data_IF_755024198870
#
_entry.id   IF_755024198870
#
_cell.length_a   1.000
_cell.length_b   1.000
_cell.length_c   1.000
_cell.angle_alpha   90.00
_cell.angle_beta   90.00
_cell.angle_gamma   90.00
#
_symmetry.space_group_name_H-M   'P 1'
#
loop_
_entity.id
_entity.type
_entity.pdbx_description
1 polymer ?
#
# COMPACT_ATOMS: atom_id res chain seq x y z
N UNK A 1 -10.82 25.26 -27.68
CA UNK A 1 -9.42 24.92 -26.93
C UNK A 1 -9.74 24.24 -25.67
N UNK A 2 -8.69 23.56 -25.40
CA UNK A 2 -8.74 21.95 -24.83
C UNK A 2 -8.25 22.53 -23.33
N UNK A 3 -8.36 23.54 -22.52
CA UNK A 3 -7.59 24.19 -21.24
C UNK A 3 -8.06 22.89 -20.50
N UNK A 4 -9.04 22.64 -19.83
CA UNK A 4 -9.68 21.83 -19.08
C UNK A 4 -9.38 20.40 -18.74
N UNK A 5 -9.43 19.62 -20.14
CA UNK A 5 -8.81 18.11 -19.97
C UNK A 5 -7.49 17.57 -19.56
N UNK A 6 -6.83 18.96 -20.20
CA UNK A 6 -5.12 19.23 -19.15
C UNK A 6 -4.92 19.32 -18.20
N UNK A 7 -5.27 20.25 -17.21
CA UNK A 7 -5.46 20.30 -16.25
C UNK A 7 -5.66 18.72 -14.90
N UNK A 8 -6.88 18.06 -15.82
CA UNK A 8 -7.17 16.72 -14.39
C UNK A 8 -6.60 16.03 -14.85
N UNK A 9 -6.45 15.98 -15.90
CA UNK A 9 -4.93 14.36 -16.40
C UNK A 9 -3.77 15.00 -15.43
N UNK A 10 -3.27 16.05 -15.50
CA UNK A 10 -2.02 16.57 -14.56
C UNK A 10 -1.99 15.87 -12.96
N UNK A 11 -3.40 16.70 -12.44
CA UNK A 11 -3.57 16.57 -11.44
C UNK A 11 -3.81 15.14 -10.99
N UNK A 12 -4.25 14.07 -11.56
CA UNK A 12 -4.18 12.84 -11.51
C UNK A 12 -3.09 12.32 -11.45
N UNK A 13 -2.17 12.57 -12.15
CA UNK A 13 -0.57 11.94 -12.43
C UNK A 13 0.06 12.52 -11.38
N UNK A 14 0.26 13.74 -10.75
CA UNK A 14 0.31 13.91 -9.65
C UNK A 14 0.45 13.34 -8.46
N UNK A 15 -1.32 13.11 -8.06
CA UNK A 15 -1.83 12.35 -7.17
C UNK A 15 -1.18 11.08 -7.41
N UNK A 16 -0.91 10.28 -8.35
CA UNK A 16 -1.05 8.95 -8.27
C UNK A 16 0.64 8.91 -7.45
N UNK A 17 1.87 9.79 -8.49
CA UNK A 17 3.08 9.51 -7.85
C UNK A 17 3.48 10.07 -6.33
N UNK A 18 2.46 10.91 -5.72
CA UNK A 18 2.95 11.39 -4.63
C UNK A 18 2.17 9.96 -3.84
N UNK A 19 1.13 9.63 -4.07
CA UNK A 19 0.82 8.26 -3.37
C UNK A 19 1.88 7.29 -3.13
N UNK A 20 2.47 6.97 -4.55
CA UNK A 20 3.45 5.87 -4.86
C UNK A 20 4.37 6.30 -3.68
N UNK A 21 5.05 7.41 -3.69
CA UNK A 21 6.10 8.17 -3.15
C UNK A 21 6.01 7.75 -1.78
N UNK A 22 4.85 8.32 -1.26
CA UNK A 22 4.29 7.83 0.31
C UNK A 22 4.21 6.45 0.43
N UNK A 23 4.06 5.46 -0.24
CA UNK A 23 3.47 4.10 0.46
C UNK A 23 5.16 3.78 -0.17
N UNK A 24 6.24 3.83 -0.68
CA UNK A 24 7.57 3.68 -0.41
C UNK A 24 8.57 4.16 0.24
N UNK A 25 8.29 6.00 0.65
CA UNK A 25 9.04 5.97 1.93
C UNK A 25 8.91 5.22 3.07
N UNK A 26 7.39 5.20 2.91
CA UNK A 26 6.51 4.36 4.55
C UNK A 26 7.72 2.67 4.39
N UNK A 27 7.84 2.11 3.99
CA UNK A 27 8.81 1.03 3.61
C UNK A 27 9.97 1.54 3.77
N UNK A 28 10.55 2.35 2.95
CA UNK A 28 12.08 2.43 3.63
C UNK A 28 12.53 2.91 5.28
N UNK A 29 11.39 4.03 5.73
CA UNK A 29 11.71 4.05 7.09
C UNK A 29 11.66 3.14 7.74
N UNK A 30 10.29 1.65 8.00
CA UNK A 30 9.78 0.84 8.17
C UNK A 30 11.37 -0.38 7.56
N UNK A 31 11.73 -0.16 7.38
CA UNK A 31 13.41 -0.79 6.83
C UNK A 31 14.12 -0.74 7.94
N UNK A 32 14.18 0.63 8.02
CA UNK A 32 15.61 1.24 8.68
C UNK A 32 15.32 1.03 10.11
N UNK A 33 13.76 1.47 10.69
CA UNK A 33 13.71 1.21 12.08
C UNK A 33 13.70 -0.40 12.57
N UNK A 34 13.11 -1.43 11.81
CA UNK A 34 13.94 -2.88 11.72
C UNK A 34 15.11 -3.14 11.99
N UNK A 35 16.06 -2.80 10.91
CA UNK A 35 17.27 -3.05 11.00
C UNK A 35 18.19 -1.82 11.55
N UNK A 36 17.52 -1.33 12.66
CA UNK A 36 18.08 -0.34 13.42
C UNK A 36 18.18 -1.62 15.14
N UNK A 37 19.28 -1.74 15.47
CA UNK A 37 19.53 -3.20 16.73
C UNK A 37 18.86 -2.14 17.85
N UNK A 38 18.52 -1.22 17.86
CA UNK A 38 17.99 -0.18 19.17
C UNK A 38 16.48 -0.33 19.12
N UNK A 39 15.74 -0.98 18.08
CA UNK A 39 13.98 -0.73 18.19
C UNK A 39 14.01 -2.35 18.15
N UNK A 40 12.99 -2.16 19.51
CA UNK A 40 12.23 -3.76 19.74
C UNK A 40 11.13 -4.13 19.14
N UNK A 41 11.12 -5.28 18.82
CA UNK A 41 9.61 -5.55 18.24
C UNK A 41 8.36 -4.53 19.33
N UNK A 42 8.09 -4.56 20.57
CA UNK A 42 7.15 -3.98 21.32
C UNK A 42 7.05 -2.57 21.22
N UNK A 43 8.37 -1.73 20.77
CA UNK A 43 8.41 -0.45 20.48
C UNK A 43 7.40 -0.48 18.84
N UNK A 44 8.02 -1.30 17.83
CA UNK A 44 6.93 -1.11 16.69
C UNK A 44 5.72 -1.34 16.92
N UNK A 45 5.02 -2.37 17.30
CA UNK A 45 4.09 -2.77 17.91
C UNK A 45 2.69 -1.62 18.24
N UNK A 46 3.84 -1.02 19.13
CA UNK A 46 3.34 0.57 19.87
C UNK A 46 2.95 1.56 19.08
N UNK A 47 4.03 1.35 17.50
CA UNK A 47 4.14 2.83 16.43
C UNK A 47 2.85 2.39 15.92
N UNK A 48 2.77 0.88 15.35
CA UNK A 48 1.41 0.18 14.29
C UNK A 48 0.40 0.59 14.96
N UNK A 49 0.02 0.37 16.03
CA UNK A 49 -1.52 0.22 17.02
C UNK A 49 -0.98 1.99 17.08
N UNK A 50 -0.41 2.87 17.37
CA UNK A 50 -0.50 4.36 17.38
C UNK A 50 -1.32 4.81 15.52
N UNK A 51 -0.46 4.17 15.02
CA UNK A 51 -0.50 4.78 13.61
C UNK A 51 -1.63 4.19 13.07
N UNK A 52 -2.17 3.08 13.26
CA UNK A 52 -3.81 2.59 12.94
C UNK A 52 -4.60 3.73 13.64
N UNK A 53 -4.39 3.69 15.02
CA UNK A 53 -5.61 4.44 15.19
C UNK A 53 -6.06 5.92 14.92
N UNK A 54 -4.55 6.63 14.73
CA UNK A 54 -4.44 7.77 13.90
C UNK A 54 -5.24 7.59 12.62
N UNK A 55 -4.90 7.06 11.97
CA UNK A 55 -5.55 6.73 10.89
C UNK A 55 -7.09 6.28 10.59
N UNK A 56 -7.37 5.63 11.38
CA UNK A 56 -9.36 5.84 11.77
C UNK A 56 -9.77 6.92 11.91
N UNK A 57 -8.99 7.62 12.88
CA UNK A 57 -9.33 9.06 13.21
C UNK A 57 -9.45 9.95 12.22
N UNK A 58 -8.10 10.22 11.63
CA UNK A 58 -8.02 10.67 10.44
C UNK A 58 -9.27 10.46 9.65
N UNK A 59 -9.53 9.11 9.10
CA UNK A 59 -10.36 8.30 8.05
C UNK A 59 -11.83 8.64 8.60
N UNK A 60 -12.65 8.90 9.82
CA UNK A 60 -13.61 9.14 10.69
C UNK A 60 -13.88 10.65 10.45
N UNK A 61 -12.82 11.64 10.66
CA UNK A 61 -12.39 13.04 9.89
C UNK A 61 -13.24 13.48 8.73
N UNK A 62 -12.06 12.60 7.70
CA UNK A 62 -12.24 13.02 6.03
C UNK A 62 -13.92 12.50 5.52
N UNK A 63 -14.61 11.22 6.75
CA UNK A 63 -15.44 10.70 5.99
C UNK A 63 -16.68 11.78 6.62
N UNK A 64 -16.65 11.78 7.61
CA UNK A 64 -17.94 12.73 8.70
C UNK A 64 -17.94 14.38 8.20
N UNK A 65 -16.45 14.58 7.87
CA UNK A 65 -15.89 16.31 7.41
C UNK A 65 -16.79 16.50 5.77
N UNK A 66 -16.16 15.77 5.04
CA UNK A 66 -17.23 15.51 3.86
C UNK A 66 -18.70 15.32 3.59
N UNK A 67 -19.11 14.57 4.79
CA UNK A 67 -20.87 14.57 4.65
C UNK A 67 -21.23 15.46 5.18
N UNK A 68 -20.76 15.89 6.56
CA UNK A 68 -21.08 17.44 7.20
C UNK A 68 -21.00 18.52 6.29
N UNK A 69 -19.56 18.87 5.22
CA UNK A 69 -19.39 19.76 4.23
C UNK A 69 -20.72 19.91 3.23
N UNK A 70 -21.29 18.86 2.82
CA UNK A 70 -22.47 19.20 2.12
C UNK A 70 -23.61 19.57 2.97
N UNK A 71 -23.70 19.63 4.37
CA UNK A 71 -25.21 19.85 4.48
C UNK A 71 -25.34 21.01 5.64
N UNK A 72 -24.16 21.73 6.06
CA UNK A 72 -23.90 22.86 6.88
C UNK A 72 -22.54 23.49 6.31
N UNK A 73 -22.49 24.65 7.16
CA UNK A 73 -20.93 25.37 7.52
C UNK A 73 -20.71 25.76 8.91
N UNK A 74 -19.83 25.16 9.12
CA UNK A 74 -19.82 25.53 10.24
C UNK A 74 -17.96 25.04 10.68
N UNK A 75 -17.51 25.41 11.80
CA UNK A 75 -16.22 25.59 11.98
C UNK A 75 -15.39 23.94 11.72
N UNK A 76 -15.96 22.83 11.39
CA UNK A 76 -16.15 21.29 11.63
C UNK A 76 -15.73 21.10 9.82
N UNK A 77 -16.55 21.95 9.20
CA UNK A 77 -16.22 21.92 7.92
C UNK A 77 -15.27 22.61 7.49
N UNK A 78 -15.20 24.14 7.68
CA UNK A 78 -14.26 24.98 7.43
C UNK A 78 -12.80 23.97 8.01
N UNK A 79 -12.79 23.48 8.41
CA UNK A 79 -10.91 22.99 9.11
C UNK A 79 -10.60 21.38 7.82
N UNK A 80 -12.27 20.97 7.63
CA UNK A 80 -12.38 19.66 6.65
C UNK A 80 -12.11 20.25 5.17
N UNK A 81 -12.24 21.50 4.85
CA UNK A 81 -12.07 22.27 3.89
C UNK A 81 -10.69 22.61 3.25
N UNK A 82 -10.02 23.18 4.83
CA UNK A 82 -8.81 23.68 5.16
C UNK A 82 -8.03 22.36 4.87
N UNK A 83 -8.27 21.19 5.90
CA UNK A 83 -7.53 19.52 5.37
C UNK A 83 -7.48 19.54 3.87
N UNK A 84 -8.61 19.42 3.34
CA UNK A 84 -8.54 19.06 1.87
C UNK A 84 -7.72 19.70 0.65
N UNK A 85 -7.94 21.27 0.83
CA UNK A 85 -7.32 21.87 0.16
C UNK A 85 -5.67 21.39 -0.16
N UNK A 86 -5.63 21.79 1.36
CA UNK A 86 -3.66 21.71 1.58
C UNK A 86 -3.55 20.05 1.54
N UNK A 87 -4.00 19.21 2.12
CA UNK A 87 -3.23 17.66 2.35
C UNK A 87 -3.83 16.64 1.66
N UNK A 88 -5.29 16.23 2.25
CA UNK A 88 -5.92 15.50 1.46
C UNK A 88 -6.06 15.38 -0.40
N UNK A 89 -6.16 16.59 -0.54
CA UNK A 89 -6.54 16.80 -2.57
C UNK A 89 -5.04 16.18 -3.09
N UNK A 90 -4.12 15.57 -2.16
CA UNK A 90 -3.40 15.23 -3.11
C UNK A 90 -2.81 13.24 -3.10
N UNK A 91 -3.78 12.87 -1.56
CA UNK A 91 -3.41 11.56 -1.20
C UNK A 91 -4.82 10.72 -1.82
N UNK A 92 -5.54 11.50 -1.81
CA UNK A 92 -7.25 11.17 -1.81
C UNK A 92 -8.02 10.89 -3.43
N UNK A 93 -8.22 10.52 -3.50
CA UNK A 93 -8.87 9.93 -5.25
C UNK A 93 -10.56 10.53 -4.57
N UNK A 94 -11.05 11.72 -5.90
CA UNK A 94 -12.31 12.20 -6.02
C UNK A 94 -13.58 11.00 -5.56
N UNK A 95 -13.02 9.59 -5.97
CA UNK A 95 -13.97 8.53 -5.85
C UNK A 95 -13.76 7.92 -4.34
N UNK A 96 -12.87 8.38 -3.70
CA UNK A 96 -12.59 8.01 -1.94
C UNK A 96 -13.56 9.13 -1.00
N UNK A 97 -14.12 10.03 -1.52
CA UNK A 97 -14.42 10.94 -0.78
C UNK A 97 -15.61 10.55 0.10
N UNK A 98 -16.07 11.07 1.22
CA UNK A 98 -17.04 9.97 2.17
C UNK A 98 -16.39 8.43 2.22
N UNK A 99 -15.89 8.32 1.80
CA UNK A 99 -15.44 6.33 1.69
C UNK A 99 -13.93 5.83 2.55
N UNK A 100 -13.95 4.59 3.18
CA UNK A 100 -12.66 4.59 3.80
C UNK A 100 -11.39 4.79 2.46
N UNK A 101 -10.34 5.52 2.98
CA UNK A 101 -9.49 5.60 1.84
C UNK A 101 -8.08 4.33 1.27
N UNK A 102 -7.63 4.36 0.69
CA UNK A 102 -6.33 3.34 0.23
C UNK A 102 -5.57 2.97 1.45
N UNK A 103 -5.73 4.10 2.75
CA UNK A 103 -4.53 4.04 3.89
C UNK A 103 -4.63 3.15 4.80
N UNK A 104 -6.00 3.47 4.94
CA UNK A 104 -6.87 2.33 5.90
C UNK A 104 -7.03 1.07 5.52
N UNK A 105 -7.18 0.69 4.34
CA UNK A 105 -6.74 -0.84 3.90
C UNK A 105 -5.62 -1.21 3.71
N UNK A 106 -4.70 -0.06 3.38
CA UNK A 106 -3.31 -0.37 3.61
C UNK A 106 -2.47 -0.80 5.25
N UNK A 107 -2.79 -0.15 6.36
CA UNK A 107 -2.84 0.29 7.44
C UNK A 107 -3.37 -1.20 8.46
N UNK A 108 -4.72 -1.40 7.70
CA UNK A 108 -5.18 -2.82 8.40
C UNK A 108 -4.91 -3.83 8.11
N UNK A 109 -4.53 -3.84 7.29
CA UNK A 109 -4.16 -5.48 6.35
C UNK A 109 -2.48 -5.44 7.41
N UNK A 110 -1.64 -4.50 7.65
CA UNK A 110 -0.49 -4.65 7.97
C UNK A 110 -1.46 -4.85 9.89
N UNK A 111 -2.00 -4.53 10.62
CA UNK A 111 -2.46 -4.39 11.59
C UNK A 111 -2.90 -6.27 11.68
N UNK A 112 -3.64 -5.89 11.25
CA UNK A 112 -4.63 -7.90 11.35
C UNK A 112 -3.16 -8.68 11.10
N UNK A 113 -2.37 -8.88 9.90
CA UNK A 113 -0.88 -9.78 10.21
C UNK A 113 -0.69 -9.48 11.29
N UNK A 114 0.31 -8.58 11.68
CA UNK A 114 0.94 -8.32 13.19
C UNK A 114 0.59 -8.35 14.01
N UNK A 115 -0.68 -7.73 14.39
CA UNK A 115 -0.85 -7.61 15.67
C UNK A 115 -1.93 -8.92 15.91
N UNK A 116 -2.86 -9.14 14.79
CA UNK A 116 -4.11 -9.89 15.14
C UNK A 116 -3.65 -11.56 14.64
N UNK A 117 -2.69 -11.68 13.67
CA UNK A 117 -2.04 -13.01 13.81
C UNK A 117 -0.95 -12.91 14.22
N UNK A 118 0.17 -12.38 15.16
CA UNK A 118 0.88 -12.58 15.61
C UNK A 118 2.15 -12.63 15.13
N UNK A 119 2.34 -12.32 13.44
CA UNK A 119 3.74 -12.47 12.76
C UNK A 119 4.53 -11.94 13.05
N UNK A 120 5.70 -12.48 12.82
CA UNK A 120 7.36 -11.80 12.98
C UNK A 120 7.06 -10.61 12.40
N UNK A 121 8.02 -9.73 12.47
CA UNK A 121 8.23 -8.26 12.39
C UNK A 121 8.79 -8.36 10.77
N UNK A 122 9.80 -9.58 10.80
CA UNK A 122 10.69 -9.48 9.12
C UNK A 122 9.69 -9.77 8.49
N UNK A 123 8.77 -11.01 8.72
CA UNK A 123 7.45 -11.03 7.73
C UNK A 123 6.45 -9.92 7.28
N UNK A 124 6.23 -9.43 8.55
CA UNK A 124 5.59 -8.18 8.09
C UNK A 124 6.21 -7.16 7.39
N UNK A 125 8.11 -6.97 7.10
CA UNK A 125 8.17 -6.27 6.27
C UNK A 125 8.28 -6.58 4.75
N UNK A 126 8.52 -7.95 4.24
CA UNK A 126 8.09 -8.63 3.32
C UNK A 126 7.07 -8.29 2.52
N UNK A 127 5.41 -8.42 3.43
CA UNK A 127 4.74 -7.93 3.17
C UNK A 127 4.55 -6.60 2.33
N UNK A 128 4.86 -5.89 3.39
CA UNK A 128 5.16 -4.11 2.99
C UNK A 128 5.51 -4.17 2.35
N UNK A 129 7.29 -4.75 1.81
CA UNK A 129 8.10 -4.32 0.50
C UNK A 129 7.01 -4.52 -0.58
N UNK A 130 6.37 -5.78 -0.82
CA UNK A 130 5.66 -6.00 -1.89
C UNK A 130 4.05 -5.37 -2.19
N UNK A 131 3.54 -4.82 -1.30
CA UNK A 131 2.68 -4.00 -1.41
C UNK A 131 3.04 -2.68 -1.68
N UNK A 132 3.71 -1.70 -0.89
CA UNK A 132 4.57 -0.12 -1.18
C UNK A 132 4.77 -0.22 -2.74
N UNK A 133 5.72 -1.40 -2.80
CA UNK A 133 6.51 -1.34 -4.41
C UNK A 133 5.30 -1.46 -5.21
N UNK A 134 4.74 -3.05 -4.90
CA UNK A 134 3.88 -3.73 -6.27
C UNK A 134 2.72 -2.69 -6.73
N UNK A 135 2.09 -2.26 -6.07
CA UNK A 135 0.85 -1.59 -6.51
C UNK A 135 1.46 -0.16 -7.14
N UNK A 136 1.92 0.27 -6.70
CA UNK A 136 2.64 1.66 -7.51
C UNK A 136 3.14 1.38 -8.81
N UNK A 137 3.57 0.20 -8.86
CA UNK A 137 4.66 0.09 -10.24
C UNK A 137 3.95 -0.51 -10.89
N UNK A 138 2.56 -1.35 -10.33
CA UNK A 138 1.30 -2.27 -11.51
C UNK A 138 0.77 -0.64 -11.96
N UNK A 139 0.62 0.32 -11.11
CA UNK A 139 -0.14 1.33 -12.08
C UNK A 139 0.85 1.66 -13.27
N UNK A 140 2.00 2.12 -12.91
CA UNK A 140 2.86 2.98 -13.50
C UNK A 140 3.39 1.76 -14.66
N UNK A 141 3.20 0.80 -14.58
CA UNK A 141 3.37 -0.52 -15.73
C UNK A 141 2.02 -0.17 -16.63
N UNK A 142 1.13 -0.51 -16.36
CA UNK A 142 -0.40 -0.39 -16.97
C UNK A 142 -0.38 0.64 -17.30
N UNK A 143 0.00 2.04 -17.36
CA UNK A 143 0.26 3.52 -18.15
C UNK A 143 0.93 3.42 -18.56
N UNK A 144 2.16 2.38 -18.74
CA UNK A 144 3.74 3.43 -19.65
C UNK A 144 3.46 2.46 -20.60
N UNK A 145 3.44 0.83 -20.53
CA UNK A 145 3.58 0.23 -21.06
C UNK A 145 2.22 -0.62 -21.79
N UNK A 146 2.23 -0.03 -23.27
CA UNK A 146 1.05 -0.34 -23.87
C UNK A 146 0.73 -2.15 -23.96
N UNK A 147 -0.68 -2.78 -23.72
CA UNK A 147 -0.22 -4.09 -23.70
C UNK A 147 -1.87 -4.83 -23.10
N UNK A 148 -2.25 -5.91 -23.51
CA UNK A 148 -3.33 -6.49 -23.28
C UNK A 148 -3.71 -6.09 -21.74
N UNK A 149 -4.75 -6.16 -21.85
CA UNK A 149 -5.90 -6.43 -20.57
C UNK A 149 -5.71 -7.77 -20.28
N UNK A 150 -5.73 -7.61 -18.69
CA UNK A 150 -5.85 -9.45 -18.29
C UNK A 150 -7.40 -9.79 -18.64
N UNK A 151 -7.31 -11.18 -18.53
CA UNK A 151 -8.67 -11.64 -18.42
C UNK A 151 -9.88 -11.60 -17.35
N UNK A 152 -10.73 -10.87 -18.45
CA UNK A 152 -12.16 -10.00 -17.46
C UNK A 152 -11.88 -9.21 -16.49
N UNK A 153 -11.05 -8.59 -16.83
CA UNK A 153 -10.75 -7.26 -16.18
C UNK A 153 -10.21 -6.20 -16.99
N UNK A 154 -10.53 -6.16 -18.43
CA UNK A 154 -10.50 -5.12 -18.96
C UNK A 154 -11.70 -3.61 -18.29
N UNK A 155 -12.69 -3.84 -17.89
CA UNK A 155 -13.39 -2.59 -17.29
C UNK A 155 -12.72 -2.30 -15.95
N UNK A 156 -11.97 -3.05 -15.26
CA UNK A 156 -10.96 -2.36 -14.37
C UNK A 156 -9.46 -1.72 -14.69
N UNK A 157 -9.57 -1.92 -15.95
CA UNK A 157 -8.30 -1.16 -16.38
C UNK A 157 -6.77 -1.95 -16.23
N UNK A 158 -6.68 -3.55 -15.83
CA UNK A 158 -5.71 -3.86 -15.12
C UNK A 158 -5.19 -4.37 -16.32
N UNK A 159 -3.37 -4.38 -16.51
CA UNK A 159 -3.40 -5.32 -17.94
C UNK A 159 -1.66 -6.45 -17.49
N UNK A 160 -2.18 -6.63 -17.92
CA UNK A 160 -0.42 -7.73 -17.87
C UNK A 160 0.82 -7.36 -18.24
N UNK A 161 0.59 -5.66 -18.80
CA UNK A 161 2.09 -5.36 -18.68
C UNK A 161 2.18 -4.79 -16.54
N UNK A 162 1.02 -4.68 -15.87
CA UNK A 162 0.87 -4.07 -14.75
C UNK A 162 1.30 -4.85 -13.83
N UNK A 163 0.52 -6.11 -13.97
CA UNK A 163 0.88 -7.50 -13.62
C UNK A 163 2.63 -8.06 -13.32
N UNK A 164 2.77 -7.62 -14.79
CA UNK A 164 4.10 -8.61 -14.26
C UNK A 164 5.35 -6.89 -13.77
N UNK A 165 5.24 -6.27 -13.59
CA UNK A 165 5.23 -4.87 -13.41
C UNK A 165 5.64 -5.18 -11.88
N UNK A 166 4.68 -5.32 -11.71
CA UNK A 166 3.96 -5.57 -10.06
C UNK A 166 5.09 -6.98 -9.53
N UNK A 167 5.00 -8.08 -10.54
CA UNK A 167 5.60 -9.76 -10.02
C UNK A 167 7.38 -8.61 -9.89
N UNK A 168 7.93 -8.20 -10.95
CA UNK A 168 9.20 -7.98 -11.00
C UNK A 168 9.81 -7.02 -10.11
N UNK A 169 9.72 -6.20 -9.68
CA UNK A 169 9.64 -5.05 -9.06
C UNK A 169 9.28 -4.94 -7.38
N UNK A 170 8.71 -5.67 -6.90
CA UNK A 170 8.24 -6.99 -5.62
C UNK A 170 9.42 -7.21 -5.49
N UNK A 171 9.55 -7.98 -6.52
CA UNK A 171 10.92 -9.46 -5.79
C UNK A 171 12.03 -8.42 -6.37
N UNK A 172 12.54 -7.85 -6.91
CA UNK A 172 13.65 -7.25 -6.62
C UNK A 172 13.61 -6.37 -5.28
N UNK A 173 12.86 -5.53 -4.96
CA UNK A 173 13.24 -4.95 -3.94
C UNK A 173 12.82 -5.95 -2.47
N UNK A 174 12.22 -6.95 -2.66
CA UNK A 174 11.91 -8.02 -1.81
C UNK A 174 13.53 -8.44 -1.35
N UNK A 175 14.29 -8.89 -2.80
CA UNK A 175 16.01 -9.47 -2.90
C UNK A 175 16.47 -8.60 -2.39
N UNK A 176 17.05 -6.99 -2.15
CA UNK A 176 17.23 -5.99 -1.72
C UNK A 176 16.95 -6.06 -0.21
N UNK A 177 16.04 -6.10 0.26
CA UNK A 177 15.81 -6.22 1.35
C UNK A 177 16.00 -7.40 2.49
N UNK A 178 16.55 -8.51 1.21
CA UNK A 178 17.15 -9.85 2.08
C UNK A 178 18.65 -9.55 1.75
N UNK A 179 18.99 -8.67 1.58
CA UNK A 179 20.67 -8.46 1.29
C UNK A 179 20.45 -7.51 2.57
N UNK A 180 20.25 -6.39 2.39
CA UNK A 180 20.05 -5.34 3.80
C UNK A 180 19.95 -6.11 5.51
N UNK A 181 18.76 -7.31 5.35
CA UNK A 181 18.38 -8.18 6.04
C UNK A 181 19.80 -9.14 6.86
N UNK A 182 20.44 -9.87 5.62
CA UNK A 182 21.21 -10.20 5.86
C UNK A 182 22.65 -9.75 6.59
N UNK A 183 22.77 -8.50 5.68
CA UNK A 183 24.15 -7.67 6.34
C UNK A 183 24.02 -7.55 7.61
N UNK A 184 22.87 -6.90 8.41
CA UNK A 184 22.86 -6.60 10.04
C UNK A 184 22.63 -7.96 10.56
N UNK A 185 22.20 -8.97 9.91
CA UNK A 185 22.16 -10.68 10.43
C UNK A 185 20.52 -10.90 11.14
N UNK A 186 19.68 -9.95 10.65
CA UNK A 186 18.71 -10.45 11.11
C UNK A 186 17.82 -11.79 10.24
N UNK A 187 18.33 -11.84 8.76
CA UNK A 187 17.68 -13.02 8.22
C UNK A 187 18.66 -14.10 7.86
N UNK A 188 18.44 -15.20 7.70
CA UNK A 188 18.99 -16.15 7.09
C UNK A 188 18.53 -17.08 6.29
N UNK A 189 18.93 -16.53 4.88
CA UNK A 189 18.27 -16.86 3.77
C UNK A 189 18.35 -18.42 3.25
N UNK A 190 17.82 -19.58 3.36
CA UNK A 190 18.01 -20.89 2.79
C UNK A 190 16.80 -20.93 1.97
N UNK A 191 16.55 -22.10 1.10
CA UNK A 191 15.65 -22.20 0.22
C UNK A 191 14.21 -22.36 0.07
N UNK A 192 13.69 -22.35 1.67
CA UNK A 192 11.98 -22.63 1.80
C UNK A 192 11.62 -20.92 1.95
N UNK A 193 12.30 -20.42 2.81
CA UNK A 193 12.03 -18.61 3.27
C UNK A 193 12.29 -18.07 1.59
N UNK A 194 12.93 -18.37 0.58
CA UNK A 194 13.10 -17.74 -0.73
C UNK A 194 12.03 -17.89 -1.42
N UNK A 195 11.56 -19.23 -1.67
CA UNK A 195 10.50 -20.07 -2.49
C UNK A 195 9.29 -19.31 -2.13
N UNK A 196 9.43 -18.89 -0.14
CA UNK A 196 8.06 -18.48 0.14
C UNK A 196 7.82 -16.84 -0.07
N UNK A 197 9.01 -16.31 0.04
CA UNK A 197 8.77 -15.17 -0.70
C UNK A 197 8.42 -15.04 -1.90
N UNK A 198 9.01 -15.41 -2.87
CA UNK A 198 8.62 -15.87 -4.55
C UNK A 198 6.59 -15.97 -4.81
N UNK A 199 5.95 -16.88 -3.65
CA UNK A 199 4.80 -17.16 -3.49
C UNK A 199 4.15 -16.07 -3.75
N UNK A 200 4.71 -15.54 -2.34
CA UNK A 200 3.85 -14.34 -1.88
C UNK A 200 4.05 -13.11 -2.73
N UNK A 201 4.69 -12.65 -2.93
CA UNK A 201 4.99 -12.12 -4.35
C UNK A 201 4.33 -12.16 -5.51
N UNK A 202 4.21 -13.51 -5.77
CA UNK A 202 3.08 -14.03 -6.83
C UNK A 202 1.60 -13.98 -6.50
N UNK A 203 1.20 -14.12 -5.22
CA UNK A 203 0.10 -14.12 -4.60
C UNK A 203 -0.45 -12.63 -4.62
N UNK A 204 0.30 -11.81 -3.51
CA UNK A 204 0.23 -9.89 -3.81
C UNK A 204 -0.12 -9.54 -5.82
N UNK A 205 0.63 -9.85 -6.75
CA UNK A 205 0.79 -9.50 -7.81
C UNK A 205 -1.08 -9.98 -8.45
N UNK A 206 -1.78 -11.56 -8.07
CA UNK A 206 -2.97 -12.06 -8.18
C UNK A 206 -4.22 -11.10 -7.79
N UNK A 207 -3.79 -11.12 -6.29
CA UNK A 207 -4.43 -10.06 -5.20
C UNK A 207 -4.61 -8.90 -6.11
N UNK A 208 -4.06 -8.10 -6.88
CA UNK A 208 -3.81 -6.44 -7.23
C UNK A 208 -4.95 -7.08 -8.73
N UNK A 209 -4.23 -8.07 -9.28
CA UNK A 209 -4.68 -8.44 -10.95
C UNK A 209 -6.08 -8.05 -10.13
N UNK A 210 -6.84 -9.33 -9.48
CA UNK A 210 -8.20 -10.12 -9.46
C UNK A 210 -8.97 -9.72 -8.60
N UNK A 211 -8.34 -8.60 -7.24
CA UNK A 211 -9.59 -8.23 -5.98
C UNK A 211 -10.56 -7.34 -6.58
N UNK A 212 -11.39 -7.38 -6.09
CA UNK A 212 -12.89 -6.44 -6.45
C UNK A 212 -12.79 -4.95 -5.83
N UNK A 213 -12.39 -5.05 -4.75
CA UNK A 213 -12.31 -3.90 -3.73
C UNK A 213 -11.32 -4.17 -2.46
N UNK A 214 -11.03 -2.71 -2.12
CA UNK A 214 -9.77 -3.13 -1.28
C UNK A 214 -8.24 -3.46 -1.19
N UNK A 215 -8.13 -3.24 -2.61
CA UNK A 215 -6.78 -4.33 -3.33
C UNK A 215 -5.47 -4.17 -2.09
N UNK A 216 -5.62 -2.96 -1.71
CA UNK A 216 -4.24 -2.75 -0.44
C UNK A 216 -4.39 -4.06 0.48
N UNK A 217 -5.71 -4.30 1.18
CA UNK A 217 -5.78 -5.30 2.51
C UNK A 217 -5.64 -6.68 1.70
N UNK A 218 -6.50 -6.50 0.72
CA UNK A 218 -6.52 -8.28 0.35
C UNK A 218 -4.59 -8.64 -0.53
N UNK A 219 -4.15 -7.61 -1.40
CA UNK A 219 -2.49 -7.71 -0.98
C UNK A 219 -1.91 -8.33 -0.07
N UNK A 220 -1.98 -7.15 1.11
CA UNK A 220 -1.27 -8.10 2.45
C UNK A 220 -1.64 -9.47 2.82
N UNK A 221 -3.03 -9.71 2.75
CA UNK A 221 -3.78 -10.95 3.28
C UNK A 221 -3.16 -12.29 2.25
N UNK A 222 -3.30 -11.88 0.60
CA UNK A 222 -2.94 -12.86 0.21
C UNK A 222 -1.53 -13.02 0.17
N UNK A 223 -0.79 -12.22 -0.06
CA UNK A 223 0.34 -12.40 0.25
C UNK A 223 1.08 -12.90 1.32
N UNK A 224 0.62 -12.80 2.33
CA UNK A 224 1.41 -13.53 3.56
C UNK A 224 0.36 -14.88 3.46
N UNK A 225 -0.85 -15.30 2.88
CA UNK A 225 -1.03 -16.56 2.91
C UNK A 225 -0.57 -17.38 1.67
N UNK A 226 0.22 -16.99 0.92
CA UNK A 226 1.15 -17.33 -0.05
C UNK A 226 2.13 -17.58 0.66
N UNK A 227 2.97 -16.92 1.55
CA UNK A 227 4.23 -17.20 2.10
C UNK A 227 3.85 -17.79 3.20
N UNK A 228 2.93 -17.47 4.06
CA UNK A 228 2.82 -18.96 5.29
C UNK A 228 2.37 -20.34 4.65
N UNK A 229 1.42 -20.49 3.56
CA UNK A 229 1.18 -21.87 3.15
C UNK A 229 2.42 -22.81 2.72
N UNK A 230 3.94 -21.73 2.21
CA UNK A 230 5.37 -22.62 1.99
C UNK A 230 5.80 -22.53 3.24
N UNK A 231 5.33 -21.81 4.38
CA UNK A 231 6.41 -21.71 5.54
C UNK A 231 6.30 -22.56 6.51
N UNK A 232 4.90 -23.44 6.51
CA UNK A 232 4.02 -24.08 7.31
C UNK A 232 4.70 -24.78 8.62
#
# INVERSE_FOLDING_TARGET
>A
MNTTATSATVQKDDLQLLRAAFHIAFHIIAISLVASREVSDEVIDQVLDIAWKAVVVAEIFMISGYRMSQKCDNWYTKAFAWFHKYIARYLIRPKEYGKPTAMTTYVLGLVVIRLGLAVPVIECLYIMAILSWGDPFARIGGIKIKGPYLPFRKKAKKTWAGFLTFFFVSTVVVVIQDVVLIDVGMLTLTTVPAIAQIVAVFAGAFAEAYAPFADNFFITLVAYGGYAVVMG
#
